data_IF_898176184555
#
_entry.id   IF_898176184555
#
_cell.length_a   1.000
_cell.length_b   1.000
_cell.length_c   1.000
_cell.angle_alpha   90.00
_cell.angle_beta   90.00
_cell.angle_gamma   90.00
#
_symmetry.space_group_name_H-M   'P 1'
#
loop_
_entity.id
_entity.type
_entity.pdbx_description
1 polymer ?
#
# COMPACT_ATOMS: atom_id res chain seq x y z
N UNK A 1 1.20 -20.56 19.20
CA UNK A 1 0.26 -19.95 18.55
C UNK A 1 1.19 -19.03 17.64
N UNK A 2 2.11 -19.23 16.43
CA UNK A 2 2.45 -18.45 16.04
C UNK A 2 2.08 -16.75 15.48
N UNK A 3 2.94 -15.82 16.01
CA UNK A 3 2.01 -14.22 15.71
C UNK A 3 2.80 -13.51 14.54
N UNK A 4 4.05 -14.22 14.02
CA UNK A 4 5.58 -13.26 13.64
C UNK A 4 4.67 -12.78 12.26
N UNK A 5 5.19 -12.07 11.65
CA UNK A 5 4.91 -11.97 10.30
C UNK A 5 5.58 -13.02 9.70
N UNK A 6 5.30 -13.05 8.38
CA UNK A 6 6.19 -13.64 7.10
C UNK A 6 7.09 -12.72 6.76
N UNK A 7 8.37 -12.92 6.03
CA UNK A 7 9.56 -11.88 5.41
C UNK A 7 8.59 -11.04 4.10
N UNK A 8 7.98 -11.75 3.47
CA UNK A 8 6.92 -10.83 2.40
C UNK A 8 6.02 -10.37 3.40
N UNK A 9 5.03 -10.59 4.44
CA UNK A 9 4.68 -9.38 5.12
C UNK A 9 5.00 -8.07 5.94
N UNK A 10 6.11 -8.39 6.75
CA UNK A 10 6.80 -7.45 6.51
C UNK A 10 7.41 -6.82 5.64
N UNK A 11 8.13 -7.38 4.64
CA UNK A 11 8.79 -6.52 3.33
C UNK A 11 7.68 -5.54 3.12
N UNK A 12 6.38 -5.70 2.71
CA UNK A 12 5.22 -4.87 1.87
C UNK A 12 4.91 -3.85 3.18
N UNK A 13 4.53 -4.13 4.44
CA UNK A 13 4.21 -3.11 5.54
C UNK A 13 5.32 -2.04 5.56
N UNK A 14 6.60 -2.59 5.15
CA UNK A 14 8.11 -1.70 5.32
C UNK A 14 7.54 -0.69 4.20
N UNK A 15 7.29 -1.23 3.17
CA UNK A 15 7.60 -0.55 1.54
C UNK A 15 6.27 0.41 1.62
N UNK A 16 4.79 0.01 1.98
CA UNK A 16 3.76 0.86 1.95
C UNK A 16 4.22 2.14 3.28
N UNK A 17 4.89 1.77 3.98
CA UNK A 17 4.98 2.95 5.15
C UNK A 17 5.66 3.57 4.76
N UNK A 18 6.89 3.48 3.91
CA UNK A 18 7.97 4.08 3.57
C UNK A 18 7.24 5.15 2.34
N UNK A 19 6.47 4.73 1.59
CA UNK A 19 5.64 5.11 0.32
C UNK A 19 4.80 6.13 0.61
N UNK A 20 3.81 5.89 1.69
CA UNK A 20 2.79 6.50 2.70
C UNK A 20 3.34 8.31 2.87
N UNK A 21 4.66 7.48 3.79
CA UNK A 21 5.20 8.87 4.72
C UNK A 21 5.93 9.91 3.37
N UNK A 22 6.90 9.57 2.56
CA UNK A 22 7.39 10.15 1.41
C UNK A 22 6.29 10.97 0.37
N UNK A 23 5.66 9.72 0.02
CA UNK A 23 4.74 10.65 -0.89
C UNK A 23 3.52 11.29 -1.04
N UNK A 24 2.55 10.90 0.69
CA UNK A 24 1.61 10.89 1.38
C UNK A 24 1.67 12.04 2.15
N UNK A 25 2.31 11.80 2.97
CA UNK A 25 2.85 12.98 4.29
C UNK A 25 3.05 14.20 3.60
N UNK A 26 3.33 14.45 2.45
CA UNK A 26 3.58 16.13 1.95
C UNK A 26 2.67 16.89 1.83
N UNK A 27 1.89 15.58 1.14
CA UNK A 27 0.40 16.02 0.58
C UNK A 27 -0.95 16.41 1.34
N UNK A 28 -0.48 16.02 3.06
CA UNK A 28 -1.95 15.68 3.54
C UNK A 28 -2.65 16.80 3.88
N UNK A 29 -1.83 18.11 4.18
CA UNK A 29 -2.46 19.09 4.48
C UNK A 29 -3.35 20.00 3.49
N UNK A 30 -2.86 19.69 1.73
CA UNK A 30 -3.67 20.07 0.82
C UNK A 30 -4.72 19.74 0.60
N UNK A 31 -4.86 18.33 0.89
CA UNK A 31 -5.66 17.18 0.79
C UNK A 31 -6.83 17.46 1.37
N UNK A 32 -6.86 17.72 2.80
CA UNK A 32 -7.89 18.10 3.70
C UNK A 32 -8.33 19.64 3.58
N UNK A 33 -7.50 20.38 3.59
CA UNK A 33 -7.82 21.37 3.55
C UNK A 33 -8.38 22.03 1.96
N UNK A 34 -8.49 21.02 0.61
CA UNK A 34 -8.67 21.51 -0.74
C UNK A 34 -9.66 20.84 -0.73
N UNK A 35 -9.99 19.38 -0.61
CA UNK A 35 -10.97 18.62 -0.89
C UNK A 35 -10.23 18.31 -2.32
N UNK A 36 -9.40 18.18 -2.32
CA UNK A 36 -8.08 17.80 -3.38
C UNK A 36 -7.67 16.55 -3.30
N UNK A 37 -7.76 15.43 -4.43
CA UNK A 37 -7.24 14.33 -4.83
C UNK A 37 -6.05 14.28 -5.61
N UNK A 38 -4.59 13.69 -5.01
CA UNK A 38 -3.70 13.59 -6.40
C UNK A 38 -4.09 12.34 -7.65
N UNK A 39 -4.00 13.27 -9.09
CA UNK A 39 -4.26 12.77 -9.74
C UNK A 39 -4.22 11.29 -10.47
N UNK A 40 -2.57 11.16 -9.70
CA UNK A 40 -1.95 9.90 -10.35
C UNK A 40 -1.80 9.16 -8.93
N UNK A 41 -2.42 8.80 -8.23
CA UNK A 41 -2.69 8.54 -6.38
C UNK A 41 -2.87 6.99 -7.24
N UNK A 42 -3.57 6.57 -7.94
CA UNK A 42 -3.45 5.37 -8.11
C UNK A 42 -2.70 4.22 -9.18
N UNK A 43 -1.87 5.61 -9.91
CA UNK A 43 -1.25 4.93 -10.34
C UNK A 43 0.34 4.86 -9.88
N UNK A 44 0.72 5.75 -9.06
CA UNK A 44 1.58 5.11 -7.93
C UNK A 44 1.75 4.22 -6.92
N UNK A 45 0.21 4.03 -6.38
CA UNK A 45 0.01 2.80 -5.91
C UNK A 45 0.17 1.22 -6.72
N UNK A 46 0.00 1.61 -8.33
CA UNK A 46 0.31 0.43 -8.76
C UNK A 46 1.92 0.23 -9.02
N UNK A 47 2.62 1.01 -9.07
CA UNK A 47 4.28 0.95 -9.30
C UNK A 47 4.49 0.67 -7.79
N UNK A 48 4.00 0.88 -7.00
CA UNK A 48 4.29 -0.06 -5.97
C UNK A 48 3.84 -1.27 -5.32
N UNK A 49 3.08 -1.88 -6.53
CA UNK A 49 1.94 -3.23 -6.60
C UNK A 49 1.41 -3.38 -5.47
N UNK A 50 0.13 -2.40 -4.83
CA UNK A 50 -0.35 -2.64 -3.77
C UNK A 50 -1.68 -2.32 -4.01
N UNK A 51 -2.20 -2.08 -5.09
CA UNK A 51 -3.46 -2.55 -5.55
C UNK A 51 -4.16 -3.39 -5.98
N UNK A 52 -3.56 -4.95 -6.02
CA UNK A 52 -3.88 -5.97 -6.31
C UNK A 52 -3.50 -6.96 -5.29
N UNK A 53 -3.11 -7.05 -3.99
CA UNK A 53 -2.13 -7.69 -3.21
C UNK A 53 -3.35 -9.17 -3.45
N UNK A 54 -4.57 -9.31 -3.28
CA UNK A 54 -5.08 -10.93 -3.11
C UNK A 54 -5.20 -11.90 -4.47
N UNK A 55 -5.30 -10.68 -5.49
CA UNK A 55 -5.42 -10.97 -6.63
C UNK A 55 -4.28 -11.95 -7.26
N UNK A 56 -4.24 -13.02 -8.16
CA UNK A 56 -3.37 -14.24 -8.69
C UNK A 56 -2.89 -12.75 -9.83
N UNK A 57 -1.33 -13.35 -9.84
CA UNK A 57 -0.45 -12.71 -11.05
C UNK A 57 -1.14 -12.94 -12.70
N UNK A 58 -1.98 -13.90 -12.60
CA UNK A 58 -2.57 -14.22 -13.93
C UNK A 58 -3.60 -13.11 -14.36
N UNK A 59 -3.95 -12.42 -13.32
CA UNK A 59 -4.97 -10.93 -13.16
C UNK A 59 -4.18 -9.60 -13.49
N UNK A 60 -2.68 -9.90 -13.26
CA UNK A 60 -1.96 -8.85 -12.60
C UNK A 60 -2.32 -8.38 -11.53
N UNK A 61 -2.38 -9.31 -10.50
CA UNK A 61 -2.17 -9.34 -9.01
C UNK A 61 -0.83 -9.37 -8.48
N UNK A 62 -0.57 -9.17 -7.01
CA UNK A 62 0.52 -9.71 -6.73
C UNK A 62 0.24 -11.14 -5.95
N UNK A 63 -0.76 -12.01 -5.74
CA UNK A 63 -0.69 -13.23 -5.41
C UNK A 63 -0.24 -13.14 -3.86
N UNK A 64 -0.48 -12.47 -2.97
CA UNK A 64 -0.50 -12.37 -1.77
C UNK A 64 -1.59 -12.51 -1.18
N UNK A 65 -1.51 -12.54 0.47
CA UNK A 65 -2.71 -12.80 1.13
C UNK A 65 -3.42 -11.88 1.86
N UNK A 66 -4.57 -12.17 2.55
CA UNK A 66 -5.23 -11.21 3.22
C UNK A 66 -4.61 -10.35 3.93
N UNK A 67 -3.48 -10.86 5.05
CA UNK A 67 -3.02 -10.20 6.36
C UNK A 67 -2.33 -9.05 5.34
N UNK A 68 -1.34 -9.25 4.28
CA UNK A 68 -0.53 -9.02 3.49
C UNK A 68 -1.48 -7.60 3.16
N UNK A 69 -2.32 -7.69 2.54
CA UNK A 69 -3.37 -6.59 2.29
C UNK A 69 -3.56 -6.06 3.30
N UNK A 70 -3.82 -6.23 4.51
CA UNK A 70 -4.42 -5.57 5.44
C UNK A 70 -3.07 -4.67 6.02
N UNK A 71 -2.36 -5.25 6.03
CA UNK A 71 -1.00 -4.65 6.37
C UNK A 71 -0.48 -3.55 5.52
N UNK A 72 -0.81 -3.72 4.14
CA UNK A 72 -0.65 -2.27 3.48
C UNK A 72 -2.19 -1.22 3.71
N UNK A 73 -2.96 -1.44 4.16
CA UNK A 73 -3.84 -0.59 4.38
C UNK A 73 -4.00 -0.03 5.41
N UNK A 74 -3.52 -0.41 6.39
CA UNK A 74 -3.07 0.25 8.22
C UNK A 74 -1.67 0.91 7.62
N UNK A 75 -0.62 0.87 7.35
CA UNK A 75 0.39 1.74 6.89
C UNK A 75 0.03 3.19 5.66
N UNK A 76 -1.01 3.06 4.97
CA UNK A 76 -1.43 3.92 3.85
C UNK A 76 -2.31 5.13 4.87
#
# INVERSE_FOLDING_TARGET
>A
MDFQLTDEQRMIRETVRKWAVNELGPLQEKIDEEDWFPPDFFKKCAEIGILGIPISEKYGGLGGDVLMQTLAIEEM
#
